data_IF_597323879057
#
_entry.id   IF_597323879057
#
_cell.length_a   1.000
_cell.length_b   1.000
_cell.length_c   1.000
_cell.angle_alpha   90.00
_cell.angle_beta   90.00
_cell.angle_gamma   90.00
#
_symmetry.space_group_name_H-M   'P 1'
#
loop_
_entity.id
_entity.type
_entity.pdbx_description
1 polymer ?
#
# COMPACT_ATOMS: atom_id res chain seq x y z
N UNK A 1 8.01 -0.18 -17.84
CA UNK A 1 6.81 0.10 -16.84
C UNK A 1 6.90 0.64 -15.49
N UNK A 2 5.23 1.73 -14.97
CA UNK A 2 5.95 2.31 -14.01
C UNK A 2 4.70 1.92 -12.79
N UNK A 3 5.25 2.05 -11.66
CA UNK A 3 4.52 1.55 -10.41
C UNK A 3 4.40 2.39 -9.79
N UNK A 4 3.19 2.64 -9.65
CA UNK A 4 3.03 3.32 -8.19
C UNK A 4 2.80 2.41 -6.63
N UNK A 5 3.47 2.77 -5.67
CA UNK A 5 3.57 2.42 -4.30
C UNK A 5 2.67 3.05 -3.51
N UNK A 6 1.80 2.71 -2.97
CA UNK A 6 1.01 3.70 -2.09
C UNK A 6 1.47 2.78 -0.59
N UNK A 7 1.63 3.71 0.82
CA UNK A 7 2.60 3.28 1.93
C UNK A 7 4.19 3.20 1.68
N UNK A 8 4.86 3.80 0.45
CA UNK A 8 5.63 3.43 -0.13
C UNK A 8 6.78 4.26 0.78
N UNK A 9 6.84 4.87 1.79
CA UNK A 9 7.20 5.75 2.30
C UNK A 9 7.60 4.83 4.06
N UNK A 10 6.39 3.86 4.08
CA UNK A 10 6.88 3.32 5.26
C UNK A 10 7.51 1.67 4.84
N UNK A 11 7.76 1.01 6.06
CA UNK A 11 8.81 0.09 6.01
C UNK A 11 8.95 -0.90 5.37
N UNK A 12 7.93 -1.46 4.88
CA UNK A 12 7.83 -2.26 3.82
C UNK A 12 7.98 -1.71 2.43
N UNK A 13 6.89 -0.76 2.35
CA UNK A 13 7.20 0.20 1.45
C UNK A 13 8.46 0.21 0.82
N UNK A 14 9.06 1.29 1.29
CA UNK A 14 10.54 1.58 1.17
C UNK A 14 11.40 0.66 0.53
N UNK A 15 11.23 -0.43 1.39
CA UNK A 15 12.51 -1.40 0.66
C UNK A 15 11.90 -1.99 -0.42
N UNK A 16 10.54 -2.63 -0.82
CA UNK A 16 9.86 -2.56 -2.05
C UNK A 16 10.09 -1.66 -3.34
N UNK A 17 10.46 -0.16 -2.76
CA UNK A 17 10.58 0.75 -3.99
C UNK A 17 12.01 0.45 -4.24
N UNK A 18 12.87 0.17 -3.69
CA UNK A 18 14.29 -0.02 -3.44
C UNK A 18 14.36 -1.19 -4.49
N UNK A 19 14.18 -2.42 -4.12
CA UNK A 19 13.86 -3.42 -4.80
C UNK A 19 13.68 -3.46 -6.47
N UNK A 20 12.41 -2.78 -6.92
CA UNK A 20 11.95 -2.73 -7.66
C UNK A 20 12.91 -1.77 -8.77
N UNK A 21 13.57 -0.53 -8.40
CA UNK A 21 14.02 0.34 -8.93
C UNK A 21 15.36 -0.60 -9.57
N UNK A 22 16.14 -1.19 -8.04
CA UNK A 22 16.88 -2.25 -9.23
C UNK A 22 16.99 -3.50 -10.26
N UNK A 23 15.41 -3.71 -9.66
CA UNK A 23 15.19 -4.12 -10.79
C UNK A 23 14.75 -3.92 -12.63
N UNK A 24 15.04 -2.42 -12.47
CA UNK A 24 14.55 -1.64 -13.70
C UNK A 24 13.51 -1.16 -13.82
N UNK A 25 12.46 -1.00 -12.49
CA UNK A 25 10.95 -0.71 -13.28
C UNK A 25 11.40 1.33 -12.49
N UNK A 26 10.70 1.85 -13.03
CA UNK A 26 10.40 3.59 -12.83
C UNK A 26 9.12 3.08 -11.35
N UNK A 27 9.50 4.11 -10.25
CA UNK A 27 8.84 3.86 -9.40
C UNK A 27 8.52 5.44 -8.97
N UNK A 28 6.88 5.55 -8.53
CA UNK A 28 6.26 6.78 -8.50
C UNK A 28 5.58 6.33 -6.52
N UNK A 29 6.13 6.99 -5.50
CA UNK A 29 5.52 6.66 -4.26
C UNK A 29 4.74 7.74 -3.77
N UNK A 30 3.60 7.52 -2.90
CA UNK A 30 2.21 8.07 -2.60
C UNK A 30 2.12 7.50 -1.11
N UNK A 31 2.13 8.59 -0.54
CA UNK A 31 1.98 8.62 1.13
C UNK A 31 2.00 9.83 2.34
N UNK A 32 0.53 9.12 3.13
CA UNK A 32 0.46 10.75 3.69
C UNK A 32 0.94 10.99 5.12
N UNK A 33 2.29 10.20 5.13
CA UNK A 33 3.15 10.49 6.26
C UNK A 33 2.65 9.96 7.91
N UNK A 34 1.35 9.68 7.91
CA UNK A 34 0.84 9.28 9.24
C UNK A 34 1.45 8.41 10.10
N UNK A 35 1.87 7.65 9.48
CA UNK A 35 3.11 6.59 10.23
C UNK A 35 4.90 6.44 9.63
N UNK A 36 4.82 7.40 9.05
CA UNK A 36 5.93 6.91 7.82
C UNK A 36 6.82 8.44 8.29
N UNK A 37 8.15 8.78 7.52
CA UNK A 37 8.92 10.07 7.54
C UNK A 37 9.29 10.45 5.99
N UNK A 38 8.83 11.93 5.55
CA UNK A 38 9.40 11.63 4.32
C UNK A 38 10.87 12.01 4.13
N UNK A 39 11.97 11.81 4.88
CA UNK A 39 13.53 11.37 5.13
C UNK A 39 13.96 9.88 4.54
N UNK A 40 12.72 9.26 4.65
CA UNK A 40 13.17 7.70 3.55
C UNK A 40 13.40 7.89 2.03
N UNK A 41 12.31 9.06 1.49
CA UNK A 41 12.71 9.46 0.16
C UNK A 41 14.01 9.38 -0.21
N UNK A 42 15.00 10.45 0.36
CA UNK A 42 16.23 10.76 0.24
C UNK A 42 17.51 9.61 -0.01
N UNK A 43 16.99 8.79 1.58
CA UNK A 43 17.62 7.10 2.05
C UNK A 43 17.57 6.12 0.43
N UNK A 44 16.18 6.16 0.11
CA UNK A 44 16.14 5.34 -1.18
C UNK A 44 16.70 5.66 -2.43
N UNK A 45 16.95 6.91 -2.67
CA UNK A 45 17.50 7.52 -3.97
C UNK A 45 19.06 7.20 -3.75
N UNK A 46 19.49 7.71 -2.52
CA UNK A 46 21.11 7.17 -2.01
C UNK A 46 21.24 6.03 -2.36
N UNK A 47 20.41 4.72 -2.10
CA UNK A 47 20.52 3.62 -2.26
C UNK A 47 20.70 3.48 -3.71
N UNK A 48 19.27 3.73 -4.40
CA UNK A 48 19.34 3.54 -5.48
C UNK A 48 20.11 4.28 -6.90
N UNK A 49 20.66 5.13 -6.22
CA UNK A 49 21.14 6.19 -7.39
C UNK A 49 20.14 6.87 -8.30
N UNK A 50 18.74 6.13 -7.85
CA UNK A 50 17.70 7.06 -9.06
C UNK A 50 16.95 7.82 -8.12
N UNK A 51 16.01 8.75 -8.79
CA UNK A 51 14.81 9.62 -8.17
C UNK A 51 13.61 9.30 -8.33
N UNK A 52 13.00 9.50 -7.24
CA UNK A 52 11.90 8.53 -6.82
C UNK A 52 10.81 10.01 -7.00
N UNK A 53 9.98 10.22 -7.67
CA UNK A 53 8.25 10.99 -7.90
C UNK A 53 7.80 10.80 -6.17
N UNK A 54 8.09 11.57 -5.57
CA UNK A 54 7.10 11.24 -4.20
C UNK A 54 5.65 12.22 -3.98
N UNK A 55 4.78 12.27 -3.71
CA UNK A 55 3.67 12.60 -3.46
C UNK A 55 3.12 12.16 -2.00
N UNK A 56 2.96 13.72 -1.24
CA UNK A 56 2.62 13.65 -0.05
C UNK A 56 1.24 13.56 0.53
N UNK A 57 0.15 12.39 -0.11
CA UNK A 57 -1.39 12.70 -0.34
C UNK A 57 -1.90 11.34 0.39
N UNK A 58 -2.69 11.22 0.60
CA UNK A 58 -3.95 10.40 1.24
C UNK A 58 -4.34 9.67 0.24
N UNK A 59 -4.71 7.98 0.33
CA UNK A 59 -5.22 7.48 -0.56
C UNK A 59 -7.34 7.35 -0.90
N UNK A 60 -7.52 8.16 0.38
CA UNK A 60 -8.75 8.43 0.35
C UNK A 60 -9.14 10.23 -0.58
N UNK A 61 -7.66 10.73 -0.80
CA UNK A 61 -7.83 12.06 -1.83
C UNK A 61 -7.98 11.32 -3.12
N UNK A 62 -9.48 11.27 -3.58
CA UNK A 62 -9.34 11.64 -5.38
C UNK A 62 -8.84 12.26 -6.24
N UNK A 63 -8.74 13.48 -5.36
CA UNK A 63 -8.43 14.40 -6.56
C UNK A 63 -7.10 14.81 -7.00
N UNK A 64 -6.04 14.15 -5.81
CA UNK A 64 -4.94 14.08 -5.83
C UNK A 64 -4.54 12.79 -6.83
N UNK A 65 -5.26 11.53 -6.17
CA UNK A 65 -5.28 10.55 -7.11
C UNK A 65 -5.33 10.30 -8.84
N UNK A 66 -6.29 11.15 -8.91
CA UNK A 66 -6.59 11.86 -10.63
C UNK A 66 -5.15 12.56 -10.87
N UNK A 67 -4.71 13.10 -10.10
CA UNK A 67 -3.80 14.03 -10.77
C UNK A 67 -2.31 13.56 -10.86
N UNK A 68 -2.25 12.63 -9.86
CA UNK A 68 -1.20 11.73 -10.16
C UNK A 68 -1.24 10.27 -11.00
N UNK A 69 -2.22 9.49 -11.44
CA UNK A 69 -2.41 9.04 -12.45
C UNK A 69 -2.31 9.85 -13.94
N UNK A 70 -2.82 10.92 -13.93
CA UNK A 70 -3.34 11.78 -15.32
C UNK A 70 -1.52 12.24 -15.98
N UNK A 71 -0.73 12.55 -14.38
CA UNK A 71 0.91 12.82 -15.08
C UNK A 71 1.87 11.82 -14.84
N UNK A 72 2.10 11.00 -14.09
CA UNK A 72 3.07 9.79 -14.11
C UNK A 72 2.40 8.98 -15.14
N UNK A 73 1.15 8.87 -15.96
CA UNK A 73 1.09 7.62 -16.57
C UNK A 73 0.93 5.93 -15.76
N UNK A 74 0.41 5.68 -15.00
CA UNK A 74 0.50 4.55 -14.13
C UNK A 74 0.48 3.02 -14.76
N UNK A 75 1.55 2.42 -14.83
CA UNK A 75 1.06 1.14 -15.60
C UNK A 75 0.30 0.19 -14.43
N UNK A 76 0.94 0.01 -13.11
CA UNK A 76 0.35 -1.04 -12.49
C UNK A 76 0.48 -0.20 -10.51
N UNK A 77 0.08 -0.92 -9.70
CA UNK A 77 -0.22 -0.50 -8.26
C UNK A 77 0.36 -1.57 -7.33
N UNK A 78 1.20 -1.21 -6.51
CA UNK A 78 1.44 -2.26 -5.57
C UNK A 78 0.81 -1.32 -4.01
N UNK A 79 0.01 -2.01 -3.48
CA UNK A 79 -0.73 -1.28 -2.32
C UNK A 79 -0.37 -1.63 -0.94
N UNK A 80 0.12 -0.74 -0.48
CA UNK A 80 0.59 -0.86 0.88
C UNK A 80 -0.10 -0.25 1.89
N UNK A 81 -0.37 1.09 1.75
CA UNK A 81 -1.31 1.87 2.35
C UNK A 81 -2.43 0.69 3.22
N UNK A 82 -1.97 1.21 4.14
CA UNK A 82 -3.61 0.67 5.25
C UNK A 82 -2.80 0.77 6.85
N UNK A 83 -4.42 0.69 7.90
CA UNK A 83 -3.44 0.59 8.95
C UNK A 83 -3.85 -0.90 9.79
N UNK A 84 -3.10 -1.00 10.03
CA UNK A 84 -2.47 -2.47 10.30
C UNK A 84 -2.11 -3.16 12.07
N UNK A 85 -1.99 -1.97 12.62
CA UNK A 85 -2.16 -1.82 14.31
C UNK A 85 -3.70 -2.37 14.93
N UNK A 86 -3.57 -3.77 15.27
CA UNK A 86 -4.55 -4.55 15.95
C UNK A 86 -5.22 -3.84 16.87
N UNK A 87 -4.68 -3.68 17.92
CA UNK A 87 -4.71 -2.72 19.34
C UNK A 87 -5.97 -1.86 19.51
N UNK A 88 -5.34 -1.09 18.25
CA UNK A 88 -5.55 0.62 17.60
C UNK A 88 -6.85 -0.28 17.01
N UNK A 89 -7.58 -0.81 15.83
CA UNK A 89 -8.56 -0.77 14.85
C UNK A 89 -9.52 -1.57 16.19
N UNK A 90 -9.64 -2.24 17.33
CA UNK A 90 -10.80 -2.14 18.36
C UNK A 90 -11.30 -0.83 18.93
N UNK A 91 -10.12 0.42 18.87
CA UNK A 91 -10.08 1.73 19.83
C UNK A 91 -10.83 2.64 18.54
N UNK A 92 -10.03 2.13 17.55
CA UNK A 92 -10.79 3.31 16.44
C UNK A 92 -11.40 2.60 15.03
N UNK A 93 -12.40 1.81 15.20
CA UNK A 93 -12.59 1.18 14.43
C UNK A 93 -13.35 2.29 12.77
N UNK A 94 -13.76 3.02 12.95
CA UNK A 94 -14.43 4.27 12.19
C UNK A 94 -12.79 4.51 10.83
N UNK A 95 -11.80 4.58 11.80
CA UNK A 95 -10.46 5.24 11.01
C UNK A 95 -9.91 4.12 10.34
N UNK A 96 -9.95 3.08 10.56
CA UNK A 96 -9.69 1.47 10.07
C UNK A 96 -10.91 1.14 8.83
N UNK A 97 -12.13 1.45 8.69
CA UNK A 97 -13.01 1.18 8.09
C UNK A 97 -12.88 2.06 6.84
N UNK A 98 -12.43 3.60 7.04
CA UNK A 98 -12.87 4.58 6.23
C UNK A 98 -11.50 4.65 5.53
N UNK A 99 -10.04 4.45 6.01
CA UNK A 99 -8.88 4.11 5.23
C UNK A 99 -8.50 2.56 4.96
N UNK A 100 -8.83 1.46 5.01
CA UNK A 100 -9.00 0.24 4.79
C UNK A 100 -9.82 -0.22 3.52
N UNK A 101 -11.05 0.25 3.61
CA UNK A 101 -11.85 0.25 2.70
C UNK A 101 -12.26 1.32 2.41
N UNK A 102 -12.67 1.98 2.31
CA UNK A 102 -13.03 3.58 1.78
C UNK A 102 -11.83 3.96 0.78
N UNK A 103 -10.86 3.76 1.31
CA UNK A 103 -9.13 4.28 0.90
C UNK A 103 -8.86 3.70 -0.44
N UNK A 104 -8.93 2.66 -0.15
CA UNK A 104 -8.72 1.53 -1.33
C UNK A 104 -9.75 1.60 -2.46
N UNK A 105 -10.97 1.47 -2.31
CA UNK A 105 -12.22 1.54 -2.93
C UNK A 105 -11.90 2.75 -4.02
N UNK A 106 -11.70 3.81 -3.23
CA UNK A 106 -11.27 5.13 -4.10
C UNK A 106 -9.91 5.00 -5.30
N UNK A 107 -8.87 4.47 -4.68
CA UNK A 107 -7.89 3.68 -5.54
C UNK A 107 -8.40 3.08 -6.27
N UNK A 108 -8.87 1.98 -6.35
CA UNK A 108 -9.52 1.29 -7.47
C UNK A 108 -10.18 1.65 -7.98
N UNK A 109 -11.02 2.98 -8.07
CA UNK A 109 -11.87 3.05 -9.10
C UNK A 109 -11.28 4.54 -9.42
N UNK A 110 -10.16 5.11 -8.63
CA UNK A 110 -9.04 5.89 -9.88
C UNK A 110 -8.47 4.80 -11.00
N UNK A 111 -7.98 4.25 -10.75
CA UNK A 111 -7.63 3.33 -11.64
C UNK A 111 -8.14 2.51 -12.89
N UNK A 112 -9.23 2.57 -12.15
CA UNK A 112 -10.27 1.89 -13.39
C UNK A 112 -10.88 3.08 -14.44
N UNK A 113 -10.62 4.42 -13.92
CA UNK A 113 -10.95 5.45 -14.64
C UNK A 113 -9.82 5.77 -15.90
N UNK A 114 -8.50 5.29 -15.16
CA UNK A 114 -7.05 5.38 -16.17
C UNK A 114 -6.60 4.18 -16.85
N UNK A 115 -7.35 3.00 -17.17
CA UNK A 115 -7.43 2.03 -17.56
C UNK A 115 -6.59 1.05 -16.59
N UNK A 116 -5.75 1.49 -15.45
CA UNK A 116 -4.66 0.83 -14.87
C UNK A 116 -5.17 -0.85 -14.32
N UNK A 117 -5.10 -1.76 -14.90
CA UNK A 117 -5.85 -2.90 -14.29
C UNK A 117 -5.32 -3.90 -13.60
N UNK A 118 -3.51 -3.75 -13.58
CA UNK A 118 -2.82 -4.43 -12.52
C UNK A 118 -2.52 -3.97 -10.76
N UNK A 119 -2.90 -4.57 -9.90
CA UNK A 119 -2.85 -4.19 -8.75
C UNK A 119 -2.21 -5.20 -8.07
N UNK A 120 -1.01 -5.62 -7.12
CA UNK A 120 -0.49 -5.87 -5.99
C UNK A 120 -1.42 -5.54 -4.72
N UNK A 121 -1.99 -6.48 -3.95
CA UNK A 121 -2.23 -6.02 -2.50
C UNK A 121 -1.43 -6.61 -1.35
N UNK A 122 -1.28 -5.72 -0.48
CA UNK A 122 -0.48 -6.60 0.39
C UNK A 122 -1.51 -6.86 1.68
N UNK A 123 -1.72 -8.29 1.58
CA UNK A 123 -2.47 -8.84 2.52
C UNK A 123 -1.27 -9.13 3.73
N UNK A 124 -1.99 -9.91 4.73
CA UNK A 124 -1.68 -9.95 6.29
C UNK A 124 -1.64 -11.68 6.49
N UNK A 125 -0.70 -12.48 6.83
CA UNK A 125 -0.23 -13.57 7.53
C UNK A 125 -1.44 -13.63 8.60
N UNK A 126 -1.96 -12.68 9.14
CA UNK A 126 -3.42 -12.97 9.92
C UNK A 126 -4.70 -13.40 9.08
N UNK A 127 -4.97 -13.57 8.04
CA UNK A 127 -6.03 -13.61 7.34
C UNK A 127 -6.45 -15.73 7.67
N UNK A 128 -5.18 -16.11 7.90
CA UNK A 128 -5.03 -17.62 8.87
C UNK A 128 -5.69 -17.88 9.88
N UNK A 129 -6.10 -16.91 10.62
CA UNK A 129 -6.77 -16.72 12.14
C UNK A 129 -5.90 -17.28 13.13
N UNK A 130 -6.44 -18.30 13.70
CA UNK A 130 -5.97 -19.16 14.86
C UNK A 130 -4.99 -20.60 13.62
N UNK A 131 -3.95 -20.47 13.42
CA UNK A 131 -3.37 -21.71 12.57
C UNK A 131 -3.58 -22.84 12.61
N UNK A 132 -3.68 -23.94 11.90
CA UNK A 132 -4.64 -25.53 12.13
C UNK A 132 -2.65 -25.83 12.27
N UNK A 133 -1.89 -25.41 11.64
CA UNK A 133 -0.40 -25.81 12.07
C UNK A 133 0.67 -24.73 11.77
N UNK A 134 2.08 -25.10 11.98
CA UNK A 134 3.12 -24.03 12.01
C UNK A 134 4.12 -24.70 11.11
N UNK A 135 4.75 -23.87 10.42
CA UNK A 135 4.78 -23.08 10.01
C UNK A 135 3.54 -22.93 9.38
N UNK A 136 3.22 -21.41 8.89
CA UNK A 136 2.07 -21.02 8.21
C UNK A 136 2.75 -20.94 6.69
N UNK A 137 1.62 -21.54 6.31
CA UNK A 137 1.71 -22.12 4.61
C UNK A 137 0.35 -21.79 3.66
N UNK A 138 0.91 -21.52 2.40
CA UNK A 138 -0.50 -21.08 1.52
C UNK A 138 -1.74 -21.84 1.54
N UNK A 139 -1.67 -23.27 2.09
CA UNK A 139 -2.34 -24.79 1.78
C UNK A 139 -3.01 -24.54 3.17
N UNK A 140 -2.52 -23.07 4.46
CA UNK A 140 -3.27 -22.96 5.73
C UNK A 140 -5.25 -22.41 4.89
N UNK A 141 -6.08 -23.22 5.86
CA UNK A 141 -7.38 -22.82 5.65
C UNK A 141 -7.71 -21.19 5.93
N UNK A 142 -8.19 -20.53 5.38
CA UNK A 142 -8.63 -19.26 6.10
C UNK A 142 -9.19 -19.28 7.18
N UNK A 143 -8.84 -18.35 8.30
CA UNK A 143 -9.16 -18.34 9.33
C UNK A 143 -10.43 -16.98 9.71
N UNK A 144 -11.14 -17.13 10.76
CA UNK A 144 -12.34 -15.98 11.11
C UNK A 144 -11.47 -14.33 11.53
N UNK A 145 -12.05 -13.35 10.66
CA UNK A 145 -11.31 -11.99 11.08
C UNK A 145 -11.90 -11.86 12.55
N UNK A 146 -10.90 -11.43 13.14
CA UNK A 146 -10.63 -11.19 14.65
C UNK A 146 -10.49 -10.09 15.03
N UNK A 147 -10.46 -9.05 13.88
CA UNK A 147 -10.23 -7.57 14.60
C UNK A 147 -10.55 -6.73 13.11
N UNK A 148 -10.28 -5.49 13.21
CA UNK A 148 -11.09 -4.76 12.06
C UNK A 148 -9.47 -4.33 11.01
N UNK A 149 -8.61 -4.74 11.80
CA UNK A 149 -7.16 -4.28 10.74
C UNK A 149 -6.83 -5.41 9.26
N UNK A 150 -7.87 -6.68 9.50
CA UNK A 150 -8.65 -7.63 8.12
C UNK A 150 -9.32 -7.68 8.07
N UNK A 151 -10.32 -6.26 7.85
CA UNK A 151 -11.44 -6.34 7.46
C UNK A 151 -11.58 -6.13 5.94
N UNK A 152 -10.30 -5.78 5.32
CA UNK A 152 -10.14 -5.36 3.75
C UNK A 152 -9.47 -6.48 3.02
N UNK A 153 -9.47 -8.03 3.65
CA UNK A 153 -8.78 -8.64 3.59
C UNK A 153 -9.72 -10.01 2.85
#
# INVERSE_FOLDING_TARGET
MRILVTGGAGFIGSHTVVELQQAGYDVVVLDNLCNASEKVIPRVEAITGKKVPFYKADILDREALEEIFSKEQIDAVIHFAGLKAVGESVQKPWEYYENNIAGTLTLVDVMRKHGVKSIIFSSSATVYGNPAFVPITEECPKGQCTNLSLIHI
#
